data_IF_196852107600
#
_entry.id   IF_196852107600
#
_cell.length_a   1.000
_cell.length_b   1.000
_cell.length_c   1.000
_cell.angle_alpha   90.00
_cell.angle_beta   90.00
_cell.angle_gamma   90.00
#
_symmetry.space_group_name_H-M   'P 1'
#
loop_
_entity.id
_entity.type
_entity.pdbx_description
1 polymer ?
#
# COMPACT_ATOMS: atom_id res chain seq x y z
N UNK A 1 10.14 -7.96 8.01
CA UNK A 1 10.05 -7.57 6.57
C UNK A 1 9.93 -6.91 5.31
N UNK A 2 9.87 -7.26 4.45
CA UNK A 2 10.24 -6.92 3.19
C UNK A 2 9.76 -5.96 2.37
N UNK A 3 9.82 -4.65 2.00
CA UNK A 3 9.40 -3.35 1.89
C UNK A 3 9.10 -3.60 0.30
N UNK A 4 8.63 -2.90 -0.62
CA UNK A 4 8.01 -2.26 -1.94
C UNK A 4 7.92 -0.93 -2.31
N UNK A 5 8.67 -0.42 -2.98
CA UNK A 5 8.57 1.10 -2.86
C UNK A 5 8.53 1.63 -4.58
N UNK A 6 7.80 2.35 -4.82
CA UNK A 6 7.15 2.46 -6.15
C UNK A 6 6.59 4.40 -6.42
N UNK A 7 7.81 5.10 -6.75
CA UNK A 7 7.19 6.92 -6.74
C UNK A 7 6.16 7.19 -7.53
N UNK A 8 5.31 6.10 -8.23
CA UNK A 8 4.21 6.11 -8.92
C UNK A 8 2.95 7.64 -8.72
N UNK A 9 2.88 8.29 -9.67
CA UNK A 9 1.83 9.19 -8.71
C UNK A 9 0.45 9.30 -10.32
N UNK A 10 -0.93 8.72 -9.38
CA UNK A 10 -1.52 8.98 -10.60
C UNK A 10 -2.72 10.24 -10.84
N UNK A 11 -3.02 10.65 -11.59
CA UNK A 11 -3.98 11.92 -11.97
C UNK A 11 -5.36 11.31 -10.88
N UNK A 12 -5.75 10.03 -10.88
CA UNK A 12 -7.43 9.46 -11.29
C UNK A 12 -6.85 8.26 -9.67
N UNK A 13 -7.72 8.74 -9.30
CA UNK A 13 -8.92 7.53 -8.13
C UNK A 13 -8.49 6.06 -8.75
N UNK A 14 -9.32 6.14 -10.12
CA UNK A 14 -9.44 4.42 -10.32
C UNK A 14 -8.86 4.47 -11.11
N UNK A 15 -7.41 4.75 -11.60
CA UNK A 15 -6.32 4.62 -11.51
C UNK A 15 -5.48 3.46 -10.56
N UNK A 16 -5.22 4.62 -9.90
CA UNK A 16 -4.41 4.32 -8.00
C UNK A 16 -5.26 2.80 -7.91
N UNK A 17 -6.23 2.92 -8.16
CA UNK A 17 -7.27 1.33 -7.99
C UNK A 17 -6.71 0.40 -8.32
N UNK A 18 -6.95 0.44 -9.78
CA UNK A 18 -6.38 -0.42 -10.77
C UNK A 18 -4.76 -1.15 -10.59
N UNK A 19 -3.73 -0.19 -9.88
CA UNK A 19 -2.54 -0.22 -9.81
C UNK A 19 -2.62 -1.28 -8.19
N UNK A 20 -3.29 -0.49 -7.25
CA UNK A 20 -3.27 -1.26 -5.93
C UNK A 20 -4.01 -2.71 -5.96
N UNK A 21 -4.54 -2.58 -6.66
CA UNK A 21 -5.42 -4.87 -6.88
C UNK A 21 -4.05 -5.53 -7.09
N UNK A 22 -3.14 -4.97 -8.36
CA UNK A 22 -2.16 -5.59 -8.57
C UNK A 22 -1.15 -5.83 -7.26
N UNK A 23 -0.64 -4.69 -6.53
CA UNK A 23 -0.07 -4.53 -5.30
C UNK A 23 -0.74 -5.60 -4.08
N UNK A 24 -2.00 -5.61 -4.04
CA UNK A 24 -2.31 -6.49 -3.17
C UNK A 24 -2.49 -7.95 -3.01
N UNK A 25 -2.46 -8.38 -4.55
CA UNK A 25 -2.52 -9.75 -4.75
C UNK A 25 -1.00 -10.04 -5.00
N UNK A 26 0.44 -9.15 -4.98
CA UNK A 26 1.84 -9.27 -4.72
C UNK A 26 1.89 -9.47 -3.27
N UNK A 27 1.12 -8.87 -2.61
CA UNK A 27 1.18 -9.18 -0.80
C UNK A 27 0.32 -10.18 -0.41
N UNK A 28 -0.77 -10.56 -0.93
CA UNK A 28 -0.88 -11.90 -0.76
C UNK A 28 -0.34 -13.58 -0.97
N UNK A 29 0.23 -12.81 -2.20
CA UNK A 29 1.33 -14.08 -2.90
C UNK A 29 2.98 -13.91 -1.65
N UNK A 30 3.20 -13.02 -0.86
CA UNK A 30 4.12 -13.14 -0.23
C UNK A 30 5.19 -12.64 -0.56
N UNK A 31 5.21 -11.97 -1.80
CA UNK A 31 6.46 -11.41 -2.70
C UNK A 31 6.99 -9.99 -1.59
N UNK A 32 6.22 -9.55 -0.75
CA UNK A 32 6.84 -8.19 0.14
C UNK A 32 5.75 -8.44 1.25
N UNK A 33 5.92 -7.54 2.13
CA UNK A 33 5.36 -7.44 3.47
C UNK A 33 4.41 -5.88 3.84
N UNK A 34 5.45 -5.08 3.44
CA UNK A 34 4.78 -3.87 3.32
C UNK A 34 4.92 -2.91 1.82
N UNK A 35 4.41 -2.08 1.59
CA UNK A 35 4.66 -1.35 0.80
C UNK A 35 4.36 0.54 1.00
N UNK A 36 5.92 0.89 0.10
CA UNK A 36 5.72 2.55 0.47
C UNK A 36 5.29 3.36 -1.13
N UNK A 37 4.73 4.63 -0.69
CA UNK A 37 4.30 5.33 -1.92
C UNK A 37 4.07 6.50 -1.63
N UNK A 38 4.47 7.84 -2.51
CA UNK A 38 4.02 8.86 -2.46
C UNK A 38 2.40 9.49 -3.24
N UNK A 39 1.93 9.02 -3.26
CA UNK A 39 0.20 8.62 -4.15
C UNK A 39 -0.63 8.09 -3.16
N UNK A 40 -1.04 9.06 -2.58
CA UNK A 40 -2.10 8.32 -0.97
C UNK A 40 -3.06 7.88 -1.49
N UNK A 41 -3.42 8.03 -2.94
CA UNK A 41 -4.78 6.96 -3.49
C UNK A 41 -4.57 5.88 -3.56
N UNK A 42 -3.34 5.41 -3.86
CA UNK A 42 -2.47 4.22 -3.84
C UNK A 42 -2.54 3.72 -2.15
N UNK A 43 -2.09 4.11 -1.31
CA UNK A 43 -2.33 4.09 -0.34
C UNK A 43 -3.41 3.49 0.68
N UNK A 44 -4.52 4.67 0.36
CA UNK A 44 -6.01 4.40 0.48
C UNK A 44 -6.67 3.16 0.07
N UNK A 45 -6.51 2.73 -1.68
CA UNK A 45 -6.82 2.05 -2.33
C UNK A 45 -6.73 0.33 -1.73
N UNK A 46 -4.82 0.37 -1.53
CA UNK A 46 -4.30 -0.69 -0.82
C UNK A 46 -4.86 -1.20 0.32
N UNK A 47 -5.11 -0.18 1.50
CA UNK A 47 -5.46 -0.25 2.60
C UNK A 47 -7.17 -1.52 2.77
N UNK A 48 -7.69 -0.34 1.73
CA UNK A 48 -9.19 -1.27 1.83
C UNK A 48 -8.98 -2.87 0.97
N UNK A 49 -8.00 -2.73 0.07
CA UNK A 49 -8.40 -4.18 -0.71
C UNK A 49 -7.78 -5.21 0.29
N UNK A 50 -6.92 -4.86 0.90
CA UNK A 50 -5.98 -6.12 1.87
C UNK A 50 -7.21 -6.36 2.85
N UNK A 51 -7.79 -5.23 3.69
CA UNK A 51 -8.42 -5.35 4.48
C UNK A 51 -9.90 -6.14 4.38
N UNK A 52 -10.50 -6.31 2.98
CA UNK A 52 -11.00 -7.71 2.70
C UNK A 52 -10.88 -9.24 3.17
N UNK A 53 -9.25 -9.53 3.55
CA UNK A 53 -8.63 -10.91 3.74
C UNK A 53 -8.91 -10.48 5.07
N UNK A 54 -10.00 -10.97 6.35
CA UNK A 54 -10.05 -11.00 6.96
C UNK A 54 -9.19 -11.90 8.36
N UNK A 55 -8.19 -12.33 7.21
CA UNK A 55 -6.92 -13.26 8.34
C UNK A 55 -5.66 -12.50 8.46
N UNK A 56 -5.58 -11.03 8.20
CA UNK A 56 -4.82 -9.99 7.72
C UNK A 56 -4.82 -8.82 8.50
N UNK A 57 -4.04 -8.72 9.73
CA UNK A 57 -3.96 -7.06 10.17
C UNK A 57 -3.00 -6.14 9.43
N UNK A 58 -3.88 -5.46 8.79
CA UNK A 58 -3.06 -4.23 8.09
C UNK A 58 -3.39 -3.05 8.94
N UNK A 59 -1.94 -2.38 8.70
CA UNK A 59 -1.56 -1.63 9.14
C UNK A 59 -0.79 -0.15 8.57
N UNK A 60 -1.14 0.70 8.98
CA UNK A 60 -1.01 1.64 7.74
C UNK A 60 -0.37 2.86 8.46
N UNK A 61 0.60 3.56 8.32
CA UNK A 61 1.53 4.74 8.62
C UNK A 61 1.43 6.09 7.87
N UNK A 62 1.98 7.31 8.08
CA UNK A 62 2.60 8.55 7.11
C UNK A 62 3.70 8.85 7.95
N UNK A 63 4.84 9.17 7.35
CA UNK A 63 6.08 9.49 7.53
C UNK A 63 6.16 10.52 6.45
N UNK A 64 6.62 11.95 7.29
CA UNK A 64 6.85 13.24 6.42
C UNK A 64 8.61 13.32 6.42
N UNK A 65 8.79 13.42 5.61
CA UNK A 65 10.95 13.45 5.19
C UNK A 65 10.82 15.00 4.81
N UNK A 66 11.18 15.56 5.06
CA UNK A 66 11.70 17.43 4.31
C UNK A 66 10.10 17.75 3.41
N UNK A 67 9.40 17.51 3.81
CA UNK A 67 7.60 17.81 3.40
C UNK A 67 7.36 17.13 2.46
N UNK A 68 8.23 15.83 2.43
CA UNK A 68 7.44 14.77 1.70
C UNK A 68 6.77 14.09 1.97
N UNK A 69 5.33 14.06 2.45
CA UNK A 69 4.92 13.06 2.53
C UNK A 69 4.99 11.29 2.14
N UNK A 70 4.97 10.32 2.79
CA UNK A 70 5.39 8.90 2.38
C UNK A 70 4.41 7.98 3.04
N UNK A 71 3.32 7.40 2.44
CA UNK A 71 2.39 6.27 2.94
C UNK A 71 3.29 4.78 2.95
N UNK A 72 2.72 4.44 4.15
CA UNK A 72 2.94 3.49 4.47
C UNK A 72 2.04 2.37 4.60
N UNK A 73 1.95 1.35 3.97
CA UNK A 73 1.08 -0.18 4.24
C UNK A 73 1.68 -1.22 3.99
N UNK A 74 0.86 -2.16 5.66
CA UNK A 74 1.88 -3.53 5.62
C UNK A 74 0.90 -4.15 6.45
N UNK A 75 0.97 -5.28 6.32
CA UNK A 75 0.19 -6.50 6.75
C UNK A 75 0.98 -7.51 7.98
N UNK A 76 0.95 -7.42 9.08
CA UNK A 76 1.63 -7.95 9.83
C UNK A 76 1.32 -9.40 10.37
N UNK A 77 1.64 -10.00 11.00
CA UNK A 77 1.55 -11.79 11.12
C UNK A 77 1.33 -11.68 12.27
N UNK A 78 0.24 -11.60 13.12
CA UNK A 78 0.00 -12.17 14.49
C UNK A 78 1.35 -13.18 14.96
#
# INVERSE_FOLDING_TARGET
MKWKREDVIFETIREAEVWADGIANEMYGRLFDGYETLDYKIAYALSFFLAQNQECYIHTSVEINKDIEVYKVWIATS
#
